data_IF_230885402803
#
_entry.id   IF_230885402803
#
_cell.length_a   1.000
_cell.length_b   1.000
_cell.length_c   1.000
_cell.angle_alpha   90.00
_cell.angle_beta   90.00
_cell.angle_gamma   90.00
#
_symmetry.space_group_name_H-M   'P 1'
#
loop_
_entity.id
_entity.type
_entity.pdbx_description
1 polymer ?
#
# COMPACT_ATOMS: atom_id res chain seq x y z
N UNK A 1 -16.14 35.42 -10.61
CA UNK A 1 -14.87 35.61 -11.74
C UNK A 1 -13.72 35.07 -11.46
N UNK A 2 -12.81 35.94 -10.65
CA UNK A 2 -12.06 35.46 -9.88
C UNK A 2 -11.23 34.34 -8.93
N UNK A 3 -12.59 34.13 -7.83
CA UNK A 3 -12.70 33.00 -7.28
C UNK A 3 -12.47 31.59 -8.33
N UNK A 4 -13.03 31.40 -9.23
CA UNK A 4 -13.13 30.14 -10.02
C UNK A 4 -11.35 30.00 -10.86
N UNK A 5 -10.66 31.15 -10.59
CA UNK A 5 -9.58 31.16 -11.57
C UNK A 5 -8.47 30.99 -10.44
N UNK A 6 -8.61 30.57 -9.45
CA UNK A 6 -7.62 29.39 -8.61
C UNK A 6 -8.53 28.22 -8.69
N UNK A 7 -9.69 28.08 -8.74
CA UNK A 7 -10.27 26.18 -8.98
C UNK A 7 -9.68 26.02 -10.20
N UNK A 8 -9.47 26.81 -11.02
CA UNK A 8 -8.93 26.37 -13.04
C UNK A 8 -7.85 26.08 -12.84
N UNK A 9 -6.80 26.65 -11.77
CA UNK A 9 -5.38 26.77 -12.02
C UNK A 9 -5.11 25.32 -11.07
N UNK A 10 -6.04 25.21 -9.69
CA UNK A 10 -5.79 24.04 -9.14
C UNK A 10 -6.08 22.90 -10.18
N UNK A 11 -6.86 22.65 -10.35
CA UNK A 11 -7.67 21.75 -11.10
C UNK A 11 -6.84 21.14 -12.31
N UNK A 12 -6.45 22.44 -13.20
CA UNK A 12 -5.54 22.13 -14.55
C UNK A 12 -4.16 20.94 -13.66
N UNK A 13 -3.50 21.64 -12.74
CA UNK A 13 -1.95 21.34 -12.04
C UNK A 13 -2.47 19.99 -11.74
N UNK A 14 -3.86 19.61 -10.80
CA UNK A 14 -3.89 18.45 -9.93
C UNK A 14 -3.88 17.30 -11.73
N UNK A 15 -5.05 17.52 -12.31
CA UNK A 15 -5.52 17.00 -13.14
C UNK A 15 -3.96 16.72 -15.10
N UNK A 16 -3.79 17.67 -14.98
CA UNK A 16 -3.19 17.72 -16.37
C UNK A 16 -1.55 17.85 -16.09
N UNK A 17 -1.18 18.38 -14.97
CA UNK A 17 0.33 18.70 -14.54
C UNK A 17 1.17 20.19 -15.40
N UNK A 18 -0.19 20.66 -15.96
CA UNK A 18 0.05 22.13 -16.37
C UNK A 18 -1.07 23.28 -16.40
N UNK A 19 -0.63 24.66 -16.79
CA UNK A 19 -1.49 25.60 -15.81
C UNK A 19 -2.46 25.61 -17.40
N UNK A 20 -3.92 26.43 -17.04
CA UNK A 20 -4.98 26.07 -18.18
C UNK A 20 -4.44 26.99 -19.11
N UNK A 21 -3.75 27.66 -19.35
CA UNK A 21 -3.20 28.24 -20.78
C UNK A 21 -2.38 27.30 -22.00
N UNK A 22 -1.79 26.19 -20.97
CA UNK A 22 -1.18 25.02 -21.70
C UNK A 22 -1.93 23.88 -22.33
N UNK A 23 -3.02 24.12 -21.90
CA UNK A 23 -4.30 23.00 -22.48
C UNK A 23 -4.56 23.35 -23.73
N UNK A 24 -4.73 21.74 -24.34
CA UNK A 24 -5.53 22.09 -25.20
C UNK A 24 -6.87 22.07 -25.57
N UNK A 25 -8.17 22.34 -26.37
CA UNK A 25 -9.45 23.18 -26.20
C UNK A 25 -10.01 21.83 -25.73
N UNK A 26 -9.56 20.38 -26.11
CA UNK A 26 -10.36 19.30 -25.28
C UNK A 26 -9.69 19.39 -24.35
N UNK A 27 -8.53 19.38 -23.52
CA UNK A 27 -7.94 19.18 -22.03
C UNK A 27 -8.58 20.28 -21.57
N UNK A 28 -9.20 21.54 -21.95
CA UNK A 28 -9.84 22.91 -21.52
C UNK A 28 -10.73 22.13 -21.50
N UNK A 29 -11.68 21.90 -22.43
CA UNK A 29 -13.16 21.69 -22.17
C UNK A 29 -13.96 20.80 -21.06
N UNK A 30 -12.71 19.70 -20.93
CA UNK A 30 -12.67 18.76 -19.54
C UNK A 30 -12.52 19.27 -18.28
N UNK A 31 -11.53 20.39 -18.19
CA UNK A 31 -11.50 20.54 -17.13
C UNK A 31 -12.58 21.89 -16.36
N UNK A 32 -13.32 22.49 -17.56
CA UNK A 32 -14.21 23.28 -17.20
C UNK A 32 -15.51 22.65 -16.67
N UNK A 33 -15.44 21.54 -17.20
CA UNK A 33 -16.89 20.72 -16.48
C UNK A 33 -16.13 19.89 -15.73
N UNK A 34 -15.12 19.52 -15.19
CA UNK A 34 -14.52 19.82 -14.10
C UNK A 34 -14.66 20.41 -12.72
N UNK A 35 -14.61 22.08 -13.10
CA UNK A 35 -14.74 22.99 -12.77
C UNK A 35 -15.66 23.10 -11.99
N UNK A 36 -16.96 22.98 -13.25
CA UNK A 36 -18.25 23.51 -12.90
C UNK A 36 -19.30 22.71 -11.82
N UNK A 37 -18.61 21.25 -11.94
CA UNK A 37 -18.71 20.62 -10.84
C UNK A 37 -18.39 20.27 -9.72
N UNK A 38 -16.70 21.16 -9.23
CA UNK A 38 -16.51 21.34 -8.08
C UNK A 38 -16.85 22.75 -7.85
N UNK A 39 -17.21 23.65 -8.36
CA UNK A 39 -18.07 24.86 -8.05
C UNK A 39 -19.25 24.97 -7.61
N UNK A 40 -20.44 23.42 -8.18
CA UNK A 40 -21.95 23.56 -7.64
C UNK A 40 -21.57 22.65 -6.94
N UNK A 41 -20.56 21.99 -6.32
CA UNK A 41 -20.44 21.01 -5.16
C UNK A 41 -20.66 22.06 -3.64
N UNK A 42 -18.84 23.29 -3.95
CA UNK A 42 -18.60 24.44 -2.80
C UNK A 42 -20.28 25.48 -3.02
N UNK A 43 -20.92 25.25 -3.60
CA UNK A 43 -22.14 26.48 -3.42
C UNK A 43 -22.95 25.43 -2.72
N UNK A 44 -22.88 24.28 -2.76
CA UNK A 44 -23.87 23.12 -1.78
C UNK A 44 -23.28 22.64 -0.81
N UNK A 45 -22.52 23.09 0.10
CA UNK A 45 -22.04 23.01 1.04
C UNK A 45 -21.77 24.01 1.82
N UNK A 46 -21.16 25.58 0.76
CA UNK A 46 -21.16 26.53 1.60
C UNK A 46 -23.21 27.09 2.21
N UNK A 47 -23.71 26.52 1.58
CA UNK A 47 -25.37 27.03 1.56
C UNK A 47 -25.86 26.07 3.06
N UNK A 48 -24.83 25.24 3.19
CA UNK A 48 -25.51 23.97 3.82
C UNK A 48 -25.65 24.91 5.37
N UNK A 49 -26.24 24.54 6.38
CA UNK A 49 -26.57 24.91 7.91
C UNK A 49 -25.62 25.08 8.61
N UNK A 50 -24.91 23.66 8.42
CA UNK A 50 -23.37 23.64 9.03
C UNK A 50 -22.39 25.05 9.12
N UNK A 51 -22.75 25.23 7.28
CA UNK A 51 -21.82 27.07 7.06
C UNK A 51 -21.65 27.64 8.00
N UNK A 52 -23.15 28.10 8.60
CA UNK A 52 -23.01 29.00 9.39
C UNK A 52 -21.89 28.56 10.55
N UNK A 53 -21.86 27.79 11.31
CA UNK A 53 -21.07 27.85 12.52
C UNK A 53 -19.71 27.63 12.46
N UNK A 54 -19.05 27.91 11.21
CA UNK A 54 -17.78 27.35 10.87
C UNK A 54 -17.32 28.66 10.04
N UNK A 55 -16.22 28.88 10.79
CA UNK A 55 -15.18 30.19 10.79
C UNK A 55 -13.80 29.98 10.89
N UNK A 56 -13.49 30.30 9.73
CA UNK A 56 -11.61 29.76 9.02
C UNK A 56 -10.97 31.36 9.85
N UNK A 57 -9.85 31.02 10.63
CA UNK A 57 -9.21 32.41 10.59
C UNK A 57 -8.33 32.41 9.74
N UNK A 58 -8.22 34.29 9.91
CA UNK A 58 -7.31 34.54 9.08
C UNK A 58 -5.71 33.81 9.01
N UNK A 59 -5.27 33.52 9.78
CA UNK A 59 -3.85 33.02 10.32
C UNK A 59 -3.79 31.43 9.40
N UNK A 60 -4.93 30.77 9.00
CA UNK A 60 -5.45 29.43 8.57
C UNK A 60 -5.01 29.71 7.64
N UNK A 61 -5.55 31.05 6.60
CA UNK A 61 -5.53 31.32 5.32
C UNK A 61 -4.43 32.13 4.85
N UNK A 62 -3.48 32.58 5.92
CA UNK A 62 -1.87 33.27 5.79
C UNK A 62 -1.06 32.44 5.52
N UNK A 63 -1.49 31.30 6.37
CA UNK A 63 -0.47 29.99 6.16
C UNK A 63 -1.01 29.09 4.49
N UNK A 64 -2.10 29.12 4.30
CA UNK A 64 -2.10 28.42 3.17
C UNK A 64 -1.40 29.34 2.07
N UNK A 65 -1.81 30.71 2.37
CA UNK A 65 -1.04 31.62 0.65
C UNK A 65 0.16 31.40 1.52
N UNK A 66 1.02 31.04 2.49
CA UNK A 66 2.70 30.95 2.62
C UNK A 66 3.27 30.04 2.24
N UNK A 67 2.35 28.40 2.57
CA UNK A 67 2.83 27.20 1.75
C UNK A 67 2.57 27.09 0.33
N UNK A 68 1.90 28.20 -0.07
CA UNK A 68 1.76 27.63 -1.62
C UNK A 68 2.93 28.71 -2.01
N UNK A 69 3.37 29.83 -1.54
CA UNK A 69 4.38 31.17 -2.30
C UNK A 69 5.97 30.36 -1.74
N UNK A 70 6.02 29.39 -0.62
CA UNK A 70 7.28 28.47 -0.71
C UNK A 70 7.38 27.56 -1.33
N UNK A 71 6.58 27.42 -2.60
CA UNK A 71 6.87 26.34 -3.89
C UNK A 71 7.61 27.17 -4.74
N UNK A 72 7.31 28.44 -4.72
CA UNK A 72 8.33 29.20 -5.47
C UNK A 72 9.80 29.71 -5.01
N UNK A 73 10.89 30.01 -5.83
CA UNK A 73 11.97 30.52 -6.09
C UNK A 73 12.26 31.79 -5.35
N UNK A 74 11.14 32.79 -5.39
CA UNK A 74 10.98 34.13 -5.17
C UNK A 74 9.90 34.37 -4.84
N UNK A 75 9.59 35.70 -4.01
CA UNK A 75 8.35 36.07 -4.01
C UNK A 75 7.69 36.97 -5.72
N UNK A 76 8.82 37.44 -6.38
CA UNK A 76 8.35 38.45 -7.90
C UNK A 76 7.71 36.88 -8.57
N UNK A 77 8.39 35.75 -8.56
CA UNK A 77 8.08 34.82 -9.35
C UNK A 77 6.59 33.87 -8.71
N UNK A 78 6.09 34.14 -7.80
CA UNK A 78 4.96 33.73 -7.17
C UNK A 78 3.57 34.47 -8.06
N UNK A 79 3.82 36.24 -7.62
CA UNK A 79 3.53 36.93 -7.97
C UNK A 79 3.51 36.73 -9.59
N UNK A 80 4.38 37.11 -10.53
CA UNK A 80 3.95 36.86 -11.65
C UNK A 80 3.44 35.90 -11.79
N UNK A 81 3.72 34.47 -11.42
CA UNK A 81 2.78 33.11 -12.10
C UNK A 81 1.13 33.38 -11.20
N UNK A 82 0.79 33.62 -10.07
CA UNK A 82 -0.16 34.28 -9.82
C UNK A 82 -1.27 35.41 -11.01
N UNK A 83 -0.20 36.23 -11.40
CA UNK A 83 -0.80 37.18 -12.48
C UNK A 83 -1.47 36.38 -13.84
N UNK A 84 0.07 35.53 -14.16
CA UNK A 84 -0.80 35.05 -15.25
C UNK A 84 -2.08 34.37 -15.44
N UNK A 85 -2.28 33.51 -14.13
CA UNK A 85 -3.29 32.53 -13.84
C UNK A 85 -4.21 33.52 -13.51
N UNK A 86 -4.44 35.19 -13.47
CA UNK A 86 -5.52 36.08 -13.63
C UNK A 86 -6.30 35.98 -11.88
N UNK A 87 -4.94 36.11 -11.33
CA UNK A 87 -4.90 35.84 -9.39
C UNK A 87 -4.06 36.72 -9.12
N UNK A 88 -4.82 37.42 -8.11
CA UNK A 88 -3.79 38.51 -7.12
C UNK A 88 -3.81 37.88 -5.85
N UNK A 89 -3.27 38.50 -4.96
CA UNK A 89 -3.27 38.12 -3.76
C UNK A 89 -4.62 38.22 -2.64
N UNK A 90 -5.27 38.64 -3.21
CA UNK A 90 -6.90 39.31 -2.64
C UNK A 90 -7.46 37.98 -3.49
N UNK A 91 -7.58 37.88 -4.74
CA UNK A 91 -8.90 36.84 -4.94
C UNK A 91 -7.80 35.59 -4.94
N UNK A 92 -6.32 35.38 -4.34
CA UNK A 92 -5.98 34.39 -4.09
C UNK A 92 -6.76 34.11 -2.79
N UNK A 93 -6.26 34.54 -1.71
CA UNK A 93 -6.45 35.25 -0.05
C UNK A 93 -8.32 34.51 -0.10
N UNK A 94 -8.59 35.16 -0.82
CA UNK A 94 -10.32 34.86 -0.81
C UNK A 94 -10.72 33.34 -1.52
N UNK A 95 -10.18 33.08 -2.41
CA UNK A 95 -10.43 31.78 -3.34
C UNK A 95 -9.61 30.42 -1.61
N UNK A 96 -8.60 30.63 -1.32
CA UNK A 96 -8.60 29.64 -0.28
C UNK A 96 -9.42 29.93 1.16
N UNK A 97 -9.49 31.17 1.61
CA UNK A 97 -10.63 31.16 3.03
C UNK A 97 -11.74 30.12 2.03
N UNK A 98 -12.30 30.25 0.91
CA UNK A 98 -13.36 29.84 0.21
C UNK A 98 -13.18 28.14 0.30
N UNK A 99 -12.07 27.99 0.33
CA UNK A 99 -11.50 26.03 -0.01
C UNK A 99 -11.47 25.14 1.62
N UNK A 100 -10.66 26.48 2.15
CA UNK A 100 -10.47 25.86 3.67
C UNK A 100 -12.06 25.86 4.70
N UNK A 101 -12.86 26.82 3.92
CA UNK A 101 -14.28 26.76 4.39
C UNK A 101 -14.72 25.10 4.28
N UNK A 102 -14.90 25.22 2.92
CA UNK A 102 -15.95 24.12 2.68
C UNK A 102 -15.26 22.99 3.44
N UNK A 103 -13.68 22.42 3.49
CA UNK A 103 -13.28 21.29 3.74
C UNK A 103 -13.52 21.12 5.61
N UNK A 104 -13.77 22.51 6.36
CA UNK A 104 -13.90 22.54 7.71
C UNK A 104 -15.48 22.37 7.43
N UNK A 105 -16.34 22.58 6.70
CA UNK A 105 -17.54 22.19 6.74
C UNK A 105 -18.08 21.07 6.79
N UNK A 106 -17.25 19.96 5.71
CA UNK A 106 -17.46 19.09 5.29
C UNK A 106 -16.93 18.17 6.39
N UNK A 107 -15.88 18.37 6.96
CA UNK A 107 -15.48 18.12 8.36
C UNK A 107 -16.49 18.00 9.35
N UNK A 108 -17.01 19.05 9.53
CA UNK A 108 -18.18 19.23 10.64
C UNK A 108 -19.14 17.97 10.27
N UNK A 109 -19.88 18.08 9.16
CA UNK A 109 -20.51 17.52 8.68
C UNK A 109 -20.28 16.03 8.91
N UNK A 110 -19.17 15.51 8.77
CA UNK A 110 -19.15 14.15 8.82
C UNK A 110 -18.58 13.39 10.23
N UNK A 111 -17.96 14.76 10.94
CA UNK A 111 -17.44 14.45 12.13
C UNK A 111 -18.25 13.46 13.58
N UNK A 112 -19.43 14.31 13.40
CA UNK A 112 -21.12 14.26 13.70
C UNK A 112 -21.47 12.64 13.48
N UNK A 113 -21.55 12.16 12.06
CA UNK A 113 -21.85 11.08 11.52
C UNK A 113 -20.97 9.78 11.40
N UNK A 114 -19.75 10.09 11.12
CA UNK A 114 -19.01 8.74 10.81
C UNK A 114 -18.02 8.51 12.07
N UNK A 115 -18.08 8.95 13.47
CA UNK A 115 -17.42 8.40 14.33
C UNK A 115 -17.52 7.06 14.86
N UNK A 116 -16.51 6.31 14.81
CA UNK A 116 -16.57 5.05 14.75
C UNK A 116 -16.11 4.90 15.95
N UNK A 117 -17.17 3.26 16.85
CA UNK A 117 -16.39 3.14 18.42
C UNK A 117 -15.64 2.03 18.27
N UNK A 118 -14.80 1.84 19.77
CA UNK A 118 -14.20 0.73 19.60
C UNK A 118 -14.80 -0.73 19.82
N UNK A 119 -16.59 -0.61 20.14
CA UNK A 119 -17.29 -1.61 20.00
C UNK A 119 -17.11 -2.01 18.48
N UNK A 120 -17.36 -1.13 17.50
CA UNK A 120 -18.02 -0.96 16.40
C UNK A 120 -16.56 -1.89 15.52
N UNK A 121 -15.36 -1.29 16.05
CA UNK A 121 -13.39 -1.76 15.35
C UNK A 121 -13.77 -3.59 16.09
N UNK A 122 -14.46 -3.63 16.99
CA UNK A 122 -14.11 -4.95 17.81
C UNK A 122 -15.12 -5.89 17.14
N UNK A 123 -16.35 -5.26 16.47
CA UNK A 123 -17.19 -6.18 15.69
C UNK A 123 -16.45 -6.57 14.36
N UNK A 124 -15.76 -5.64 13.81
CA UNK A 124 -14.92 -5.32 12.58
C UNK A 124 -14.05 -6.64 12.47
N UNK A 125 -13.07 -6.59 13.87
CA UNK A 125 -12.09 -7.60 14.13
C UNK A 125 -12.56 -8.57 13.84
N UNK A 126 -13.37 -8.95 14.94
CA UNK A 126 -13.91 -10.57 15.62
C UNK A 126 -14.49 -11.25 14.00
N UNK A 127 -15.07 -10.14 13.06
CA UNK A 127 -16.12 -10.81 11.41
C UNK A 127 -15.13 -10.92 10.53
N UNK A 128 -13.72 -10.31 10.42
CA UNK A 128 -12.72 -10.55 9.71
C UNK A 128 -11.17 -11.01 10.37
N UNK A 129 -11.24 -12.39 10.70
CA UNK A 129 -10.34 -12.63 11.49
C UNK A 129 -9.68 -12.63 10.22
N UNK A 130 -9.20 -13.11 9.10
CA UNK A 130 -8.58 -13.21 7.77
C UNK A 130 -7.27 -12.31 7.54
N UNK A 131 -8.46 -11.05 7.80
CA UNK A 131 -7.51 -9.74 7.83
C UNK A 131 -6.65 -9.29 8.99
N UNK A 132 -6.87 -9.59 9.84
CA UNK A 132 -5.51 -9.75 11.16
C UNK A 132 -4.85 -11.18 11.33
N UNK A 133 -4.88 -12.06 10.63
CA UNK A 133 -4.27 -13.54 10.68
C UNK A 133 -2.78 -13.05 10.17
N UNK A 134 -1.99 -13.14 10.73
CA UNK A 134 -0.63 -13.00 9.49
C UNK A 134 -0.05 -14.80 9.28
N UNK A 135 -0.27 -15.01 7.95
CA UNK A 135 0.52 -16.58 8.09
C UNK A 135 2.29 -16.53 8.94
N UNK A 136 2.40 -17.89 9.26
CA UNK A 136 4.12 -18.11 9.60
C UNK A 136 4.12 -18.16 8.14
N UNK A 137 5.94 -17.24 8.03
CA UNK A 137 6.86 -17.13 6.88
C UNK A 137 7.88 -17.93 7.50
N UNK A 138 8.46 -18.73 6.63
CA UNK A 138 9.80 -19.34 6.60
C UNK A 138 10.65 -18.77 5.66
N UNK A 139 12.17 -18.31 6.30
CA UNK A 139 13.12 -17.88 5.20
C UNK A 139 14.04 -19.56 5.10
N UNK A 140 13.95 -20.06 3.87
CA UNK A 140 14.28 -21.28 3.59
C UNK A 140 15.27 -21.03 2.16
N UNK A 141 15.86 -22.95 2.41
CA UNK A 141 17.16 -23.16 0.98
C UNK A 141 16.81 -24.53 0.97
N UNK A 142 16.84 -24.75 -0.87
CA UNK A 142 16.87 -26.68 -0.88
C UNK A 142 17.93 -27.00 -1.77
N UNK A 143 18.40 -28.09 -1.77
CA UNK A 143 19.09 -28.78 -2.94
C UNK A 143 18.34 -29.78 -3.42
N UNK A 144 18.20 -29.18 -4.62
CA UNK A 144 17.27 -30.35 -5.66
C UNK A 144 17.93 -31.66 -6.31
N UNK A 145 18.42 -32.36 -6.20
CA UNK A 145 18.17 -33.36 -7.50
C UNK A 145 17.39 -34.32 -8.23
N UNK A 146 17.17 -33.92 -9.82
CA UNK A 146 16.22 -34.43 -10.10
C UNK A 146 16.17 -36.19 -10.14
N UNK A 147 14.89 -36.29 -10.11
CA UNK A 147 14.93 -37.95 -10.92
C UNK A 147 13.94 -37.88 -12.15
N UNK A 148 14.75 -38.09 -13.28
CA UNK A 148 14.14 -39.16 -14.11
C UNK A 148 15.00 -40.16 -14.90
N UNK A 149 14.27 -40.99 -15.92
CA UNK A 149 14.79 -42.06 -16.77
C UNK A 149 16.21 -41.33 -17.75
N UNK A 150 15.76 -40.29 -17.81
CA UNK A 150 16.70 -39.81 -19.30
C UNK A 150 18.48 -40.02 -18.88
N UNK A 151 18.60 -39.71 -17.57
CA UNK A 151 19.90 -39.74 -17.14
C UNK A 151 20.14 -41.01 -16.19
N UNK A 152 21.07 -41.57 -16.21
CA UNK A 152 21.37 -42.69 -15.07
C UNK A 152 21.92 -42.51 -13.62
N UNK A 153 22.58 -41.37 -14.01
CA UNK A 153 23.15 -40.50 -12.41
C UNK A 153 21.52 -39.91 -11.58
N UNK A 154 20.87 -39.70 -11.93
CA UNK A 154 19.41 -39.45 -11.75
C UNK A 154 18.22 -40.58 -11.69
N UNK A 155 19.02 -41.30 -11.64
CA UNK A 155 17.41 -42.65 -11.17
C UNK A 155 17.48 -42.80 -9.44
N UNK A 156 16.73 -43.04 -9.24
CA UNK A 156 16.46 -42.74 -7.62
C UNK A 156 17.52 -43.68 -6.51
N UNK A 157 18.06 -44.68 -7.31
CA UNK A 157 19.34 -45.38 -6.99
C UNK A 157 20.93 -45.13 -6.70
N UNK A 158 20.47 -43.50 -7.33
CA UNK A 158 21.77 -42.93 -7.35
C UNK A 158 21.85 -41.78 -7.00
N UNK A 159 20.43 -40.95 -7.49
CA UNK A 159 20.31 -39.67 -6.71
C UNK A 159 20.18 -39.72 -5.32
N UNK A 160 19.14 -40.74 -4.47
CA UNK A 160 19.20 -40.71 -3.24
C UNK A 160 20.24 -41.11 -2.33
N UNK A 161 21.47 -42.12 -2.53
CA UNK A 161 23.05 -41.96 -1.53
C UNK A 161 23.59 -40.47 -1.55
N UNK A 162 23.42 -40.06 -3.41
CA UNK A 162 24.27 -38.77 -3.43
C UNK A 162 23.88 -38.04 -2.96
N UNK A 163 22.53 -37.52 -2.42
CA UNK A 163 21.50 -35.96 -1.55
C UNK A 163 21.81 -36.89 0.03
N UNK A 164 21.84 -37.72 0.21
CA UNK A 164 22.50 -38.12 1.41
C UNK A 164 23.52 -37.57 2.19
N UNK A 165 24.44 -38.05 0.89
CA UNK A 165 25.92 -38.02 1.36
C UNK A 165 26.15 -36.45 1.59
N UNK A 166 25.05 -35.54 0.68
CA UNK A 166 25.56 -34.25 0.47
C UNK A 166 25.09 -33.60 1.91
N UNK A 167 23.32 -33.97 2.39
CA UNK A 167 23.03 -33.97 3.67
C UNK A 167 24.41 -34.28 4.76
N UNK A 168 24.71 -35.08 5.07
CA UNK A 168 25.87 -35.82 5.86
C UNK A 168 27.24 -34.50 5.99
N UNK A 169 27.24 -33.98 4.71
CA UNK A 169 28.24 -33.11 4.68
C UNK A 169 28.10 -31.89 5.58
N UNK A 170 26.46 -31.15 5.46
CA UNK A 170 25.78 -30.40 5.97
C UNK A 170 26.25 -30.15 7.59
N UNK A 171 27.59 -29.85 7.81
CA UNK A 171 27.61 -29.87 9.34
C UNK A 171 27.13 -28.71 10.05
N UNK A 172 27.51 -27.56 9.38
CA UNK A 172 27.48 -26.25 9.67
C UNK A 172 26.58 -25.48 7.97
N UNK A 173 25.02 -25.64 8.30
CA UNK A 173 24.28 -25.10 7.14
C UNK A 173 24.50 -23.58 6.55
N UNK A 174 24.67 -23.11 7.86
CA UNK A 174 24.82 -21.35 7.86
C UNK A 174 26.07 -20.81 6.84
N UNK A 175 27.38 -21.84 7.12
CA UNK A 175 28.33 -21.53 6.39
C UNK A 175 28.54 -22.28 4.73
N UNK A 176 27.89 -23.49 4.87
CA UNK A 176 27.82 -24.58 3.78
C UNK A 176 26.83 -24.65 3.13
N UNK A 177 25.82 -24.61 3.09
CA UNK A 177 24.20 -24.62 2.22
C UNK A 177 24.17 -23.96 0.84
N UNK A 178 24.88 -22.46 1.09
CA UNK A 178 25.37 -22.18 -0.15
C UNK A 178 26.18 -22.43 -1.28
N UNK A 179 27.42 -23.35 -0.96
CA UNK A 179 28.12 -23.39 -1.73
C UNK A 179 27.85 -25.18 -2.08
N UNK A 180 27.31 -25.80 -1.37
CA UNK A 180 26.84 -27.15 -1.84
C UNK A 180 25.40 -27.29 -2.57
N UNK A 181 25.19 -25.93 -2.24
CA UNK A 181 23.56 -25.76 -3.53
C UNK A 181 24.08 -25.09 -4.89
N UNK A 182 24.91 -24.58 -4.65
CA UNK A 182 25.74 -23.98 -6.19
C UNK A 182 26.55 -25.53 -6.91
N UNK A 183 27.00 -26.19 -6.16
CA UNK A 183 27.81 -27.19 -6.31
C UNK A 183 26.98 -28.68 -6.97
N UNK A 184 25.96 -28.40 -6.22
CA UNK A 184 25.03 -30.13 -6.37
C UNK A 184 23.71 -29.91 -6.97
N UNK A 185 23.02 -28.48 -6.29
CA UNK A 185 21.77 -28.50 -6.57
C UNK A 185 21.71 -28.29 -8.26
N UNK A 186 20.60 -29.25 -8.61
CA UNK A 186 19.98 -28.67 -10.18
C UNK A 186 18.93 -28.12 -10.18
N UNK A 187 18.78 -27.38 -9.50
CA UNK A 187 17.03 -26.21 -9.29
C UNK A 187 18.12 -24.84 -9.90
N UNK A 188 17.24 -24.23 -10.54
CA UNK A 188 17.70 -23.03 -11.12
C UNK A 188 18.47 -21.81 -10.08
N UNK A 189 17.32 -22.05 -8.45
CA UNK A 189 17.90 -21.29 -7.40
C UNK A 189 19.23 -21.70 -6.88
N UNK A 190 20.51 -22.75 -7.28
CA UNK A 190 21.51 -22.92 -7.10
C UNK A 190 22.27 -22.12 -7.43
N UNK A 191 22.18 -20.70 -8.60
CA UNK A 191 23.05 -19.72 -8.23
C UNK A 191 22.95 -18.67 -7.27
N UNK A 192 21.94 -18.71 -6.60
CA UNK A 192 21.60 -18.28 -5.38
C UNK A 192 21.41 -18.61 -4.31
N UNK A 193 22.66 -19.61 -4.29
CA UNK A 193 22.82 -20.54 -2.93
C UNK A 193 21.75 -21.69 -2.44
N UNK A 194 20.82 -22.14 -3.38
CA UNK A 194 19.38 -22.84 -3.36
C UNK A 194 17.70 -21.84 -2.61
N UNK A 195 18.32 -20.87 -3.00
CA UNK A 195 17.31 -20.00 -1.99
C UNK A 195 15.99 -20.05 -2.24
N UNK A 196 14.97 -20.26 -1.91
CA UNK A 196 13.56 -20.53 -1.43
C UNK A 196 13.15 -19.06 -1.28
N UNK A 197 13.67 -18.38 -0.08
CA UNK A 197 13.31 -17.18 0.49
C UNK A 197 12.39 -16.75 1.56
N UNK A 198 11.20 -16.04 1.49
CA UNK A 198 10.67 -16.07 2.87
C UNK A 198 9.46 -16.99 1.83
N UNK A 199 8.73 -18.41 2.14
CA UNK A 199 7.70 -19.07 1.77
C UNK A 199 6.90 -19.06 2.75
N UNK A 200 5.55 -18.93 2.67
CA UNK A 200 4.02 -19.10 3.56
C UNK A 200 3.74 -20.24 3.13
N UNK A 201 2.82 -20.97 4.08
CA UNK A 201 2.07 -22.19 3.24
C UNK A 201 1.52 -22.67 2.48
N UNK A 202 1.69 -23.74 1.67
CA UNK A 202 1.27 -23.75 0.35
C UNK A 202 1.87 -22.99 -0.96
N UNK A 203 3.16 -22.82 -0.50
CA UNK A 203 3.72 -22.18 -1.75
C UNK A 203 4.63 -23.38 -2.22
N UNK A 204 4.77 -24.21 -1.92
CA UNK A 204 5.96 -25.49 -2.19
C UNK A 204 5.13 -26.51 -2.88
N UNK A 205 5.81 -27.79 -3.22
CA UNK A 205 4.97 -29.22 -3.13
C UNK A 205 4.89 -29.69 -1.90
N UNK A 206 3.39 -30.13 -2.02
CA UNK A 206 2.82 -30.89 -0.19
C UNK A 206 4.00 -31.12 0.58
N UNK A 207 4.67 -31.92 -0.38
CA UNK A 207 5.43 -32.74 0.78
C UNK A 207 6.67 -31.88 0.95
N UNK A 208 7.17 -31.42 0.61
CA UNK A 208 8.47 -29.97 0.88
C UNK A 208 7.98 -29.29 1.86
N UNK A 209 6.43 -28.65 1.28
CA UNK A 209 5.59 -27.83 2.62
C UNK A 209 5.35 -28.26 3.89
N UNK A 210 5.01 -29.12 3.89
CA UNK A 210 4.97 -29.70 4.99
C UNK A 210 5.81 -30.36 5.93
N UNK A 211 7.07 -30.66 5.28
CA UNK A 211 8.19 -31.01 5.77
C UNK A 211 8.91 -29.37 6.33
N UNK A 212 9.15 -28.89 5.26
CA UNK A 212 9.36 -27.06 5.76
C UNK A 212 9.09 -26.88 6.84
N UNK A 213 7.39 -26.62 6.88
CA UNK A 213 6.84 -26.35 8.03
C UNK A 213 6.55 -27.20 9.64
N UNK A 214 6.81 -28.31 9.23
CA UNK A 214 7.28 -28.58 10.55
C UNK A 214 9.23 -28.70 11.43
N UNK A 215 10.15 -27.94 10.47
CA UNK A 215 11.13 -27.42 10.78
C UNK A 215 11.38 -26.76 11.94
N UNK A 216 12.70 -26.96 12.96
CA UNK A 216 12.95 -25.93 13.83
C UNK A 216 13.63 -25.31 12.99
N UNK A 217 14.29 -23.85 13.33
CA UNK A 217 15.29 -22.98 12.95
C UNK A 217 16.32 -23.53 13.31
N UNK A 218 17.14 -23.63 11.39
CA UNK A 218 18.75 -23.64 11.63
C UNK A 218 18.36 -25.43 11.23
N UNK A 219 17.29 -25.98 11.46
CA UNK A 219 16.96 -27.53 10.89
C UNK A 219 17.55 -28.03 9.49
N UNK A 220 18.06 -29.18 8.75
CA UNK A 220 18.33 -29.25 7.56
C UNK A 220 17.44 -30.82 7.50
N UNK A 221 16.10 -31.10 6.49
CA UNK A 221 15.55 -32.03 6.63
C UNK A 221 16.62 -33.16 6.48
N UNK A 222 15.59 -34.18 6.14
CA UNK A 222 15.76 -35.57 5.63
C UNK A 222 15.19 -35.51 4.08
N UNK A 223 15.73 -35.99 3.31
CA UNK A 223 15.91 -36.50 1.67
C UNK A 223 14.11 -36.33 1.66
N UNK A 224 13.70 -35.45 1.07
CA UNK A 224 12.05 -35.43 1.07
C UNK A 224 12.02 -35.49 -0.57
N UNK A 225 11.20 -36.01 -0.97
CA UNK A 225 10.48 -36.60 -2.44
C UNK A 225 9.74 -35.61 -2.86
N UNK A 226 9.78 -35.19 -3.84
CA UNK A 226 8.56 -34.83 -4.77
C UNK A 226 8.27 -35.09 -5.99
N UNK A 227 7.31 -34.51 -6.98
CA UNK A 227 7.12 -35.09 -8.39
C UNK A 227 8.33 -34.79 -9.49
N UNK A 228 9.38 -33.75 -8.76
CA UNK A 228 10.67 -33.27 -9.78
C UNK A 228 12.09 -33.54 -9.40
N UNK A 229 11.89 -34.67 -8.10
CA UNK A 229 13.07 -35.24 -7.90
C UNK A 229 13.07 -35.46 -6.57
N UNK A 230 13.94 -35.34 -5.87
CA UNK A 230 14.78 -35.80 -3.88
C UNK A 230 15.27 -34.41 -3.97
N UNK A 231 15.01 -33.24 -2.61
CA UNK A 231 15.02 -32.60 -1.85
C UNK A 231 15.44 -32.48 -0.53
N UNK A 232 16.66 -31.68 -0.18
CA UNK A 232 17.21 -31.49 1.03
C UNK A 232 16.93 -29.64 1.09
N UNK A 233 15.92 -29.42 2.34
CA UNK A 233 15.52 -28.53 2.85
C UNK A 233 16.66 -27.70 4.14
N UNK A 234 16.63 -26.63 4.24
CA UNK A 234 17.20 -25.80 5.57
C UNK A 234 16.11 -24.55 5.87
N UNK A 235 15.69 -24.48 6.95
CA UNK A 235 14.83 -23.45 7.28
C UNK A 235 15.93 -22.73 8.15
N UNK A 236 16.38 -21.49 7.58
CA UNK A 236 16.82 -20.22 8.17
C UNK A 236 16.37 -19.54 8.74
N UNK A 237 15.06 -19.38 9.03
CA UNK A 237 14.28 -18.45 10.11
C UNK A 237 12.85 -18.92 10.25
N UNK A 238 12.24 -19.29 11.40
CA UNK A 238 11.03 -18.53 11.74
C UNK A 238 10.53 -17.40 12.27
N UNK A 239 9.31 -16.76 10.67
CA UNK A 239 8.68 -15.57 11.12
C UNK A 239 7.14 -16.05 12.42
N UNK A 240 7.19 -16.70 13.22
CA UNK A 240 5.87 -17.17 13.48
C UNK A 240 3.99 -16.36 13.10
N UNK A 241 3.71 -16.83 12.52
CA UNK A 241 2.24 -16.78 12.31
C UNK A 241 1.50 -16.24 13.17
N UNK A 242 0.04 -15.88 13.30
CA UNK A 242 -0.84 -15.59 14.11
C UNK A 242 -1.75 -14.58 14.26
N UNK A 243 -2.71 -14.37 14.93
CA UNK A 243 -3.71 -13.40 15.11
C UNK A 243 -2.94 -12.33 15.68
N UNK A 244 -3.10 -10.70 15.07
CA UNK A 244 -2.70 -9.17 15.26
C UNK A 244 -3.80 -8.82 16.31
N UNK A 245 -2.99 -8.73 17.63
CA UNK A 245 -3.96 -8.12 18.99
C UNK A 245 -4.82 -7.22 18.41
N UNK A 246 -5.96 -7.24 19.13
CA UNK A 246 -6.85 -6.08 18.49
C UNK A 246 -6.33 -4.95 18.63
N UNK A 247 -5.56 -4.50 19.87
CA UNK A 247 -4.70 -3.21 20.80
C UNK A 247 -4.51 -2.73 19.99
N UNK A 248 -3.28 -3.40 18.80
CA UNK A 248 -2.37 -3.06 18.42
C UNK A 248 -2.92 -2.88 16.54
N UNK A 249 -4.69 -2.95 16.45
CA UNK A 249 -5.12 -2.87 14.85
C UNK A 249 -6.46 -1.93 15.08
N UNK A 250 -6.67 -1.52 16.40
CA UNK A 250 -8.23 -0.99 16.73
C UNK A 250 -8.12 0.15 15.91
N UNK A 251 -6.96 1.50 16.41
CA UNK A 251 -6.90 2.86 15.75
C UNK A 251 -6.96 2.62 13.96
N UNK A 252 -6.55 1.52 13.45
CA UNK A 252 -6.65 1.87 12.20
C UNK A 252 -7.57 1.00 11.63
N UNK A 253 -8.24 0.19 12.70
CA UNK A 253 -9.86 -0.20 11.97
C UNK A 253 -10.94 0.94 12.10
N UNK A 254 -10.61 1.28 12.64
CA UNK A 254 -11.45 2.90 13.00
C UNK A 254 -10.84 3.65 12.56
N UNK A 255 -10.08 4.30 11.95
CA UNK A 255 -9.76 4.96 10.76
C UNK A 255 -10.04 4.54 9.52
N UNK A 256 -9.93 3.40 9.08
CA UNK A 256 -10.53 2.67 8.40
C UNK A 256 -12.10 2.34 7.78
N UNK A 257 -13.06 2.39 9.04
CA UNK A 257 -14.50 2.46 8.91
C UNK A 257 -15.03 3.93 8.77
N UNK A 258 -14.10 4.82 9.68
CA UNK A 258 -14.44 6.09 9.87
C UNK A 258 -14.08 6.69 8.09
N UNK A 259 -13.52 6.22 7.20
CA UNK A 259 -12.97 6.93 6.40
C UNK A 259 -14.23 6.38 5.50
N UNK A 260 -14.37 4.85 5.49
CA UNK A 260 -15.67 4.02 4.72
C UNK A 260 -16.91 5.18 5.09
N UNK A 261 -17.48 5.17 5.94
CA UNK A 261 -18.47 5.76 6.85
C UNK A 261 -18.49 6.95 6.00
N UNK A 262 -17.76 7.82 6.35
CA UNK A 262 -17.22 9.49 5.66
C UNK A 262 -17.22 9.75 3.75
N UNK A 263 -17.59 8.39 3.10
CA UNK A 263 -17.12 8.33 2.04
C UNK A 263 -18.68 8.00 1.68
N UNK A 264 -19.40 6.94 2.09
CA UNK A 264 -20.55 6.81 2.23
C UNK A 264 -21.69 8.26 2.02
N UNK A 265 -21.23 8.78 3.40
CA UNK A 265 -22.08 9.60 3.92
C UNK A 265 -22.10 10.79 3.15
N UNK A 266 -21.15 11.12 2.59
CA UNK A 266 -20.61 12.59 1.34
C UNK A 266 -21.25 11.82 0.45
N UNK A 267 -21.19 10.62 -0.67
CA UNK A 267 -22.16 10.36 -1.47
C UNK A 267 -23.38 10.31 -1.85
N UNK A 268 -24.12 10.23 0.01
CA UNK A 268 -25.41 10.02 0.05
C UNK A 268 -26.06 11.71 0.14
N UNK A 269 -25.41 12.66 0.33
CA UNK A 269 -25.32 13.99 0.67
C UNK A 269 -25.47 14.59 -0.25
N UNK A 270 -24.45 14.35 -1.21
CA UNK A 270 -24.24 14.78 -2.75
C UNK A 270 -25.53 14.03 -3.48
N UNK A 271 -26.08 13.07 -3.36
CA UNK A 271 -27.23 12.53 -4.15
C UNK A 271 -28.72 13.24 -3.60
N UNK A 272 -28.65 13.74 -2.77
CA UNK A 272 -30.24 13.85 -2.15
C UNK A 272 -30.08 15.02 -2.09
N UNK A 273 -31.16 15.78 -3.02
CA UNK A 273 -30.85 17.42 -4.01
C UNK A 273 -31.14 18.04 -2.24
#
# INVERSE_FOLDING_TARGET
MTADNYLRLRTALAGFQRTPAQLSDEERQALEAQVARASALERKVLASPAAQDVHVPAAVVEQAVQTIASRYDSVDAFTEDMACNGLDQVSLRSALERELKVEAVLDRLTAAHCAVSDDEAAIYYYQHPERFTRPEIRTARHILITVNAAYAENRPERALPRLQQIRRELTDPAQQFEAMARRHSECPSAMEGGRLGRVKPGMLYPALDAELFAMAVGEVSDVVESEIGLHVLWCEAIEPGGVVPFAEVCGKIIDHLSERKRKQFLREWFANP
#
